data_IF_553405887348
#
_entry.id   IF_553405887348
#
_cell.length_a   1.000
_cell.length_b   1.000
_cell.length_c   1.000
_cell.angle_alpha   90.00
_cell.angle_beta   90.00
_cell.angle_gamma   90.00
#
_symmetry.space_group_name_H-M   'P 1'
#
loop_
_entity.id
_entity.type
_entity.pdbx_description
1 polymer ?
#
# COMPACT_ATOMS: atom_id res chain seq x y z
N UNK A 1 5.18 0.09 13.18
CA UNK A 1 6.41 0.01 13.68
C UNK A 1 6.84 -1.22 13.45
N UNK A 2 8.72 -1.75 12.57
CA UNK A 2 8.90 -2.47 12.37
C UNK A 2 9.47 -3.20 13.75
N UNK A 3 9.81 -4.16 13.82
CA UNK A 3 9.67 -5.29 14.97
C UNK A 3 11.55 -5.00 14.58
N UNK A 4 11.91 -3.98 15.62
CA UNK A 4 14.12 -3.92 15.49
C UNK A 4 14.47 -5.68 15.73
N UNK A 5 15.87 -5.12 15.58
CA UNK A 5 16.65 -6.35 15.89
C UNK A 5 16.61 -7.19 17.25
N UNK A 6 16.03 -6.36 18.27
CA UNK A 6 15.75 -7.67 19.58
C UNK A 6 13.92 -8.51 19.69
N UNK A 7 13.34 -8.52 18.75
CA UNK A 7 12.51 -8.60 18.15
C UNK A 7 12.04 -10.90 17.96
N UNK A 8 13.38 -10.85 17.17
CA UNK A 8 13.58 -12.68 17.60
C UNK A 8 14.31 -13.24 18.55
N UNK A 9 13.76 -13.98 19.16
CA UNK A 9 14.48 -14.46 20.01
C UNK A 9 15.77 -15.32 19.85
N UNK A 10 15.44 -15.92 18.65
CA UNK A 10 16.59 -16.72 18.10
C UNK A 10 18.03 -15.52 17.73
N UNK A 11 17.93 -14.40 17.15
CA UNK A 11 18.75 -13.44 16.73
C UNK A 11 19.39 -13.36 18.34
N UNK A 12 18.82 -12.88 19.53
CA UNK A 12 19.24 -12.33 20.88
C UNK A 12 19.62 -13.50 21.13
N UNK A 13 19.19 -14.53 21.09
CA UNK A 13 20.38 -15.82 21.97
C UNK A 13 21.37 -15.84 21.13
N UNK A 14 21.62 -15.75 19.38
CA UNK A 14 22.77 -15.74 19.01
C UNK A 14 23.96 -14.58 19.27
N UNK A 15 23.29 -13.57 20.10
CA UNK A 15 23.69 -12.50 20.22
C UNK A 15 24.41 -12.68 21.10
N UNK A 16 23.69 -12.92 22.23
CA UNK A 16 24.00 -13.02 23.66
C UNK A 16 25.31 -14.27 23.92
N UNK A 17 25.11 -15.45 23.03
CA UNK A 17 26.25 -16.26 22.86
C UNK A 17 27.55 -15.61 22.30
N UNK A 18 27.17 -15.15 21.15
CA UNK A 18 28.62 -14.51 19.86
C UNK A 18 28.95 -13.71 20.54
N UNK A 19 28.37 -12.25 21.57
CA UNK A 19 29.47 -11.49 21.76
C UNK A 19 30.22 -12.13 22.90
N UNK A 20 30.06 -12.89 24.20
CA UNK A 20 30.83 -13.19 25.09
C UNK A 20 31.94 -14.07 24.63
N UNK A 21 31.23 -14.62 23.64
CA UNK A 21 32.14 -15.83 22.77
C UNK A 21 33.29 -14.80 21.95
N UNK A 22 32.93 -13.93 21.68
CA UNK A 22 34.23 -13.02 20.85
C UNK A 22 35.06 -12.54 22.22
N UNK A 23 34.58 -12.33 23.46
CA UNK A 23 35.82 -11.12 24.14
C UNK A 23 36.47 -12.65 24.76
N UNK A 24 35.89 -13.64 24.66
CA UNK A 24 36.64 -14.71 25.43
C UNK A 24 37.51 -15.29 24.90
N UNK A 25 37.49 -15.06 23.24
CA UNK A 25 38.40 -15.30 22.04
C UNK A 25 40.02 -14.59 21.98
N UNK A 26 39.62 -13.27 22.01
CA UNK A 26 40.16 -12.06 22.19
C UNK A 26 41.14 -11.92 23.22
N UNK A 27 40.14 -11.74 24.84
CA UNK A 27 41.29 -11.90 26.05
C UNK A 27 41.73 -12.64 26.57
N UNK A 28 41.34 -13.73 26.53
CA UNK A 28 41.57 -15.39 27.21
C UNK A 28 42.31 -15.90 26.48
N UNK A 29 41.40 -16.43 25.18
CA UNK A 29 42.43 -17.36 24.61
C UNK A 29 43.76 -17.01 23.56
N UNK A 30 43.64 -15.74 23.32
CA UNK A 30 44.19 -15.14 22.00
C UNK A 30 45.75 -14.82 22.85
N UNK A 31 45.96 -14.76 24.54
CA UNK A 31 47.26 -14.97 24.59
C UNK A 31 48.34 -16.26 24.71
N UNK A 32 47.05 -17.18 24.73
CA UNK A 32 47.86 -18.78 24.60
C UNK A 32 47.68 -19.28 23.15
N UNK A 33 46.97 -18.88 22.62
CA UNK A 33 47.25 -19.71 21.18
C UNK A 33 46.94 -18.97 20.40
N UNK A 34 47.10 -18.28 19.03
CA UNK A 34 46.42 -17.15 18.49
C UNK A 34 45.28 -18.17 17.12
N UNK A 35 45.92 -19.49 17.35
CA UNK A 35 44.95 -20.05 16.20
C UNK A 35 43.71 -20.62 16.42
N UNK A 36 43.98 -21.14 17.96
CA UNK A 36 42.27 -21.85 19.07
C UNK A 36 42.03 -20.17 19.05
N UNK A 37 42.41 -18.90 19.43
CA UNK A 37 41.46 -17.15 19.74
C UNK A 37 41.19 -17.19 17.81
N UNK A 38 41.62 -16.77 16.76
CA UNK A 38 40.91 -17.27 15.36
C UNK A 38 39.91 -17.69 14.87
N UNK A 39 39.82 -19.44 15.12
CA UNK A 39 38.69 -20.51 15.54
C UNK A 39 37.43 -19.75 16.02
N UNK A 40 37.81 -19.93 17.67
CA UNK A 40 36.45 -19.45 17.84
C UNK A 40 35.96 -17.83 18.10
N UNK A 41 36.58 -17.00 17.94
CA UNK A 41 36.40 -15.58 16.61
C UNK A 41 35.64 -15.26 15.80
N UNK A 42 35.95 -16.62 14.50
CA UNK A 42 35.39 -16.77 13.94
C UNK A 42 33.89 -17.37 13.91
N UNK A 43 34.20 -18.68 15.13
CA UNK A 43 32.32 -18.89 15.27
C UNK A 43 31.41 -17.81 15.99
N UNK A 44 32.29 -17.18 16.55
CA UNK A 44 31.42 -15.81 17.31
C UNK A 44 30.96 -14.77 16.21
N UNK A 45 32.05 -14.61 14.99
CA UNK A 45 31.65 -13.61 13.95
C UNK A 45 30.62 -14.57 12.95
N UNK A 46 30.74 -15.50 12.93
CA UNK A 46 29.11 -16.42 12.27
C UNK A 46 27.93 -16.76 13.11
N UNK A 47 28.04 -16.60 13.98
CA UNK A 47 26.91 -16.24 15.12
C UNK A 47 26.29 -14.93 14.81
N UNK A 48 27.28 -14.10 15.09
CA UNK A 48 26.88 -12.37 14.89
C UNK A 48 26.30 -12.26 13.52
N UNK A 49 26.60 -12.77 12.23
CA UNK A 49 26.07 -12.75 11.31
C UNK A 49 24.79 -13.54 11.04
N UNK A 50 25.07 -14.59 11.56
CA UNK A 50 23.23 -15.51 11.34
C UNK A 50 22.57 -14.98 11.93
N UNK A 51 22.99 -14.08 13.41
CA UNK A 51 21.80 -13.49 13.96
C UNK A 51 20.89 -11.88 13.33
N UNK A 52 21.99 -11.49 12.67
CA UNK A 52 21.45 -10.66 11.35
C UNK A 52 21.15 -10.51 10.13
N UNK A 53 21.20 -11.83 9.88
CA UNK A 53 20.39 -12.96 8.66
C UNK A 53 18.79 -13.54 8.93
N UNK A 54 19.14 -13.78 10.08
CA UNK A 54 17.45 -14.35 11.03
C UNK A 54 16.68 -12.95 11.06
N UNK A 55 16.95 -11.64 11.50
CA UNK A 55 16.62 -10.63 11.72
C UNK A 55 15.78 -10.06 10.67
N UNK A 56 16.49 -10.03 9.48
CA UNK A 56 16.23 -9.68 8.05
C UNK A 56 15.53 -10.47 7.56
N UNK A 57 15.30 -11.69 7.69
CA UNK A 57 14.96 -13.24 6.99
C UNK A 57 13.08 -13.05 7.26
N UNK A 58 12.79 -12.20 8.81
CA UNK A 58 11.57 -12.01 8.75
C UNK A 58 10.91 -10.44 8.05
N UNK A 59 12.36 -9.52 7.58
CA UNK A 59 11.51 -9.00 6.85
C UNK A 59 11.40 -9.36 5.12
N UNK A 60 11.61 -10.33 5.09
CA UNK A 60 11.95 -11.31 3.75
C UNK A 60 10.69 -12.60 3.48
N UNK A 61 10.28 -12.96 4.49
CA UNK A 61 8.74 -13.50 4.75
C UNK A 61 7.64 -13.24 4.31
N UNK A 62 7.50 -13.09 2.96
CA UNK A 62 6.08 -12.90 2.53
C UNK A 62 4.61 -13.30 2.99
N UNK A 63 4.02 -12.99 3.83
CA UNK A 63 2.60 -13.43 3.53
C UNK A 63 2.10 -15.27 3.59
N UNK A 64 3.02 -15.55 4.54
CA UNK A 64 2.19 -16.96 5.28
C UNK A 64 2.50 -17.47 6.54
N UNK A 65 2.15 -16.58 7.39
CA UNK A 65 1.93 -17.31 8.58
C UNK A 65 -0.25 -17.01 9.10
N UNK A 66 -0.35 -18.21 8.71
CA UNK A 66 -1.73 -18.46 9.51
C UNK A 66 -2.53 -18.02 10.54
N UNK A 67 -2.71 -16.59 11.26
CA UNK A 67 -3.17 -16.41 12.61
C UNK A 67 -4.14 -17.55 12.76
N UNK A 68 -4.05 -18.14 13.68
CA UNK A 68 -5.76 -18.20 14.70
C UNK A 68 -6.41 -17.16 14.23
N UNK A 69 -7.46 -17.95 13.46
CA UNK A 69 -8.44 -17.18 12.99
C UNK A 69 -9.17 -16.59 14.63
N UNK A 70 -9.11 -14.75 14.80
CA UNK A 70 -9.86 -14.57 15.81
C UNK A 70 -11.58 -14.84 15.19
N UNK A 71 -12.57 -15.37 16.01
CA UNK A 71 -13.83 -15.90 15.92
C UNK A 71 -14.26 -14.96 14.85
N UNK A 72 -14.27 -15.29 13.83
CA UNK A 72 -15.12 -14.05 12.89
C UNK A 72 -16.52 -14.37 12.89
N UNK A 73 -16.93 -13.78 13.60
CA UNK A 73 -18.59 -13.10 13.36
C UNK A 73 -18.60 -13.75 11.86
N UNK A 74 -19.50 -14.40 11.31
CA UNK A 74 -19.52 -14.41 9.69
C UNK A 74 -19.55 -12.75 9.07
N UNK A 75 -18.34 -12.73 8.43
CA UNK A 75 -18.43 -11.47 7.47
C UNK A 75 -19.64 -11.82 6.34
N UNK A 76 -20.53 -11.35 6.21
CA UNK A 76 -21.59 -11.68 5.41
C UNK A 76 -20.75 -11.87 3.99
N UNK A 77 -20.72 -13.17 3.56
CA UNK A 77 -20.44 -13.57 2.22
C UNK A 77 -21.07 -12.21 1.35
N UNK A 78 -19.95 -11.81 1.08
CA UNK A 78 -20.02 -11.04 -0.46
C UNK A 78 -21.21 -11.50 -1.35
N UNK A 79 -22.29 -10.74 -0.82
CA UNK A 79 -23.35 -11.27 -2.07
C UNK A 79 -23.32 -11.90 -3.71
N UNK A 80 -23.57 -12.70 -4.21
CA UNK A 80 -23.46 -12.66 -5.55
C UNK A 80 -24.36 -11.63 -6.26
N UNK A 81 -25.47 -10.58 -5.97
CA UNK A 81 -25.80 -9.84 -5.75
C UNK A 81 -24.54 -7.73 -5.65
N UNK A 82 -23.69 -8.58 -5.61
CA UNK A 82 -22.41 -7.37 -5.72
C UNK A 82 -22.20 -7.53 -7.22
N UNK A 83 -22.46 -7.56 -8.26
CA UNK A 83 -21.91 -7.19 -9.22
C UNK A 83 -22.44 -5.37 -9.26
N UNK A 84 -21.45 -4.83 -9.10
CA UNK A 84 -21.38 -3.31 -9.30
C UNK A 84 -22.60 -2.90 -10.28
N UNK A 85 -24.30 -2.39 -9.95
CA UNK A 85 -24.54 -1.65 -10.67
C UNK A 85 -24.19 -0.66 -11.17
N UNK A 86 -23.95 -0.54 -12.31
CA UNK A 86 -22.84 0.53 -13.03
C UNK A 86 -23.88 2.21 -12.18
N UNK A 87 -23.20 2.96 -11.05
CA UNK A 87 -23.61 3.70 -11.16
C UNK A 87 -23.35 4.86 -12.32
N UNK A 88 -24.66 5.76 -12.74
CA UNK A 88 -24.76 6.52 -13.77
C UNK A 88 -23.35 7.08 -13.74
N UNK A 89 -22.22 7.57 -14.98
CA UNK A 89 -21.28 8.27 -14.67
C UNK A 89 -21.66 9.64 -14.36
N UNK A 90 -20.62 10.21 -13.31
CA UNK A 90 -20.93 12.01 -13.18
C UNK A 90 -21.11 12.52 -13.96
N UNK A 91 -22.64 13.37 -14.31
CA UNK A 91 -22.68 13.78 -15.77
C UNK A 91 -21.93 14.81 -16.11
N UNK A 92 -20.87 14.97 -15.24
CA UNK A 92 -19.78 16.06 -15.75
C UNK A 92 -18.47 15.67 -14.54
N UNK A 93 -17.35 15.03 -14.76
CA UNK A 93 -16.61 15.14 -14.07
C UNK A 93 -15.79 16.27 -13.81
N UNK A 94 -16.55 17.46 -14.55
CA UNK A 94 -16.36 18.79 -14.36
C UNK A 94 -17.22 19.76 -13.46
N UNK A 95 -17.67 19.11 -12.09
CA UNK A 95 -17.93 19.57 -11.12
C UNK A 95 -16.67 20.14 -10.34
N UNK A 96 -16.65 21.27 -9.36
CA UNK A 96 -15.80 21.71 -8.03
C UNK A 96 -15.88 20.52 -7.28
N UNK A 97 -14.36 19.84 -6.55
CA UNK A 97 -14.70 18.74 -5.49
C UNK A 97 -15.69 18.99 -4.47
N UNK A 98 -16.23 20.39 -4.42
CA UNK A 98 -16.86 20.81 -3.28
C UNK A 98 -18.72 20.43 -3.37
N UNK A 99 -18.62 19.45 -4.79
CA UNK A 99 -20.18 19.09 -5.30
C UNK A 99 -20.11 18.13 -5.97
N UNK A 100 -19.06 17.24 -6.10
CA UNK A 100 -18.83 15.43 -6.38
C UNK A 100 -18.87 14.93 -5.39
N UNK A 101 -20.11 13.78 -5.11
CA UNK A 101 -20.26 12.96 -3.90
C UNK A 101 -19.22 11.88 -3.66
N UNK A 102 -18.70 11.48 -2.94
CA UNK A 102 -17.78 10.82 -2.38
C UNK A 102 -17.65 9.35 -3.31
N UNK A 103 -19.45 9.35 -3.38
CA UNK A 103 -19.45 7.89 -4.37
C UNK A 103 -18.95 7.59 -5.70
N UNK A 104 -18.28 9.07 -5.90
CA UNK A 104 -17.82 9.09 -7.16
C UNK A 104 -16.51 8.49 -7.17
N UNK A 105 -15.87 7.77 -6.08
CA UNK A 105 -14.74 7.57 -6.16
C UNK A 105 -15.03 5.86 -6.26
N UNK A 106 -13.98 5.38 -6.68
CA UNK A 106 -14.21 4.27 -7.00
C UNK A 106 -13.74 2.99 -5.68
N UNK A 107 -14.85 2.03 -5.72
CA UNK A 107 -14.98 1.04 -3.98
C UNK A 107 -15.79 2.03 -3.09
N UNK A 108 -16.09 3.04 -3.62
CA UNK A 108 -17.25 3.70 -2.38
C UNK A 108 -18.66 3.61 -3.14
N UNK A 109 -19.08 2.70 -2.44
CA UNK A 109 -20.44 2.24 -3.15
C UNK A 109 -21.71 3.55 -1.81
N UNK A 110 -22.92 3.45 -2.02
CA UNK A 110 -24.07 3.62 -1.38
C UNK A 110 -24.03 3.57 0.29
N UNK A 111 -23.23 2.37 0.81
CA UNK A 111 -23.23 1.74 1.99
C UNK A 111 -22.06 3.02 2.77
N UNK A 112 -21.03 2.81 1.65
CA UNK A 112 -19.67 3.74 2.64
C UNK A 112 -19.59 5.05 2.45
N UNK A 113 -20.52 5.60 1.04
CA UNK A 113 -20.91 7.14 0.90
C UNK A 113 -21.96 7.45 1.74
N UNK A 114 -22.62 6.84 2.47
CA UNK A 114 -24.04 7.08 3.51
C UNK A 114 -22.99 7.61 5.15
N UNK A 115 -22.17 6.39 5.17
CA UNK A 115 -21.11 6.65 6.94
C UNK A 115 -20.54 7.89 6.47
N UNK A 116 -19.78 8.22 5.67
CA UNK A 116 -19.00 9.44 5.00
C UNK A 116 -19.82 10.61 5.22
N UNK A 117 -20.91 10.79 5.00
CA UNK A 117 -21.89 11.55 4.68
C UNK A 117 -22.34 12.08 5.85
N UNK A 118 -22.96 10.80 7.25
CA UNK A 118 -22.99 11.25 8.18
C UNK A 118 -22.27 11.51 9.26
N UNK A 119 -21.18 11.28 8.92
CA UNK A 119 -19.83 11.64 9.63
C UNK A 119 -19.56 13.13 9.03
N UNK A 120 -20.14 13.73 8.26
CA UNK A 120 -19.78 15.21 8.00
C UNK A 120 -18.68 15.23 6.66
N UNK A 121 -18.31 14.30 5.83
CA UNK A 121 -17.90 13.85 4.86
C UNK A 121 -18.76 13.84 3.11
N UNK A 122 -19.35 14.54 2.89
CA UNK A 122 -20.32 14.31 1.54
C UNK A 122 -19.61 14.27 0.75
N UNK A 123 -18.79 15.06 0.35
CA UNK A 123 -18.15 15.55 -0.89
C UNK A 123 -16.72 15.23 -1.13
N UNK A 124 -15.74 15.15 -2.33
CA UNK A 124 -14.37 14.58 -2.63
C UNK A 124 -13.51 15.75 -2.04
N UNK A 125 -14.08 17.06 -2.32
CA UNK A 125 -13.57 18.25 -1.13
C UNK A 125 -13.19 17.78 0.24
N UNK A 126 -14.42 17.17 0.93
CA UNK A 126 -14.43 17.16 2.16
C UNK A 126 -13.41 15.96 2.29
N UNK A 127 -13.75 15.05 1.71
CA UNK A 127 -12.73 13.83 1.58
C UNK A 127 -11.00 14.27 1.79
N UNK A 128 -10.72 14.83 0.82
CA UNK A 128 -9.26 15.79 0.70
C UNK A 128 -9.24 16.12 1.51
N UNK A 129 -9.76 16.50 2.79
CA UNK A 129 -9.60 17.48 4.18
C UNK A 129 -9.54 16.45 5.19
N UNK A 130 -9.62 15.43 4.93
CA UNK A 130 -9.76 14.26 6.14
C UNK A 130 -9.01 13.45 6.10
N UNK A 131 -8.05 12.47 7.09
CA UNK A 131 -6.96 11.99 7.36
C UNK A 131 -7.34 10.24 7.03
N UNK A 132 -6.70 9.84 6.04
CA UNK A 132 -7.06 8.31 5.67
C UNK A 132 -7.82 7.93 7.48
N UNK A 133 -6.84 7.97 8.51
CA UNK A 133 -7.31 6.56 9.42
C UNK A 133 -8.54 7.12 10.02
N UNK A 134 -8.77 8.37 9.85
CA UNK A 134 -10.22 8.90 10.55
C UNK A 134 -10.97 8.13 9.12
N UNK A 135 -10.77 7.95 7.76
CA UNK A 135 -12.08 7.28 7.14
C UNK A 135 -11.59 5.80 7.16
N UNK A 136 -10.47 5.44 7.84
CA UNK A 136 -10.79 4.36 8.19
C UNK A 136 -11.69 3.84 9.13
N UNK A 137 -11.46 4.72 9.99
CA UNK A 137 -12.21 4.05 11.40
C UNK A 137 -14.00 4.73 10.80
N UNK A 138 -14.10 5.39 10.26
CA UNK A 138 -15.74 5.81 9.86
C UNK A 138 -16.34 4.69 8.97
N UNK A 139 -15.74 4.06 8.11
CA UNK A 139 -16.05 2.83 7.62
C UNK A 139 -15.52 1.72 7.69
N UNK A 140 -14.97 1.65 8.84
CA UNK A 140 -14.50 0.35 9.38
C UNK A 140 -13.72 -0.44 7.97
N UNK A 141 -13.21 0.14 7.60
CA UNK A 141 -11.93 -0.67 6.36
C UNK A 141 -10.68 -0.69 6.89
N UNK A 142 -9.63 -1.36 6.57
CA UNK A 142 -8.21 -1.23 6.99
C UNK A 142 -7.97 0.20 6.54
N UNK A 143 -6.62 0.72 6.93
CA UNK A 143 -5.99 1.68 6.70
C UNK A 143 -5.76 1.96 4.81
N UNK A 144 -5.07 1.04 4.38
CA UNK A 144 -4.71 0.56 2.74
C UNK A 144 -5.60 1.29 2.20
N UNK A 145 -7.16 0.30 2.39
CA UNK A 145 -8.53 1.04 1.61
C UNK A 145 -8.21 2.70 1.41
N UNK A 146 -8.44 2.91 3.02
CA UNK A 146 -8.40 4.33 3.46
C UNK A 146 -7.84 5.24 2.01
N UNK A 147 -6.40 4.51 2.34
CA UNK A 147 -5.28 5.27 1.72
C UNK A 147 -5.57 5.85 0.30
N UNK A 148 -6.17 4.43 -0.06
CA UNK A 148 -6.76 4.65 -1.11
C UNK A 148 -7.61 5.51 -2.36
N UNK A 149 -8.39 5.31 -1.44
CA UNK A 149 -9.44 6.36 -1.73
C UNK A 149 -9.17 7.83 -2.02
N UNK A 150 -7.88 8.33 -0.43
CA UNK A 150 -8.18 9.41 -0.53
C UNK A 150 -7.07 9.59 -1.32
N UNK A 151 -6.43 9.17 -2.22
CA UNK A 151 -5.31 9.04 -3.33
C UNK A 151 -5.92 9.58 -4.85
N UNK A 152 -7.28 8.48 -4.98
CA UNK A 152 -8.25 8.55 -6.12
C UNK A 152 -8.89 9.42 -6.20
N UNK A 153 -9.51 10.19 -5.09
CA UNK A 153 -10.10 11.70 -4.72
C UNK A 153 -9.19 12.60 -5.00
N UNK A 154 -8.16 12.57 -5.47
CA UNK A 154 -6.49 13.96 -5.92
C UNK A 154 -7.14 13.73 -7.31
N UNK A 155 -7.56 13.03 -7.76
CA UNK A 155 -7.84 12.59 -9.34
C UNK A 155 -9.08 12.92 -10.30
N UNK A 156 -10.33 11.99 -9.65
CA UNK A 156 -11.66 12.34 -9.52
C UNK A 156 -12.45 13.18 -9.80
N UNK A 157 -11.61 14.43 -9.57
CA UNK A 157 -12.58 15.62 -10.33
C UNK A 157 -11.90 16.35 -11.60
N UNK A 158 -10.67 15.71 -12.38
CA UNK A 158 -10.58 16.10 -13.50
C UNK A 158 -11.27 15.69 -14.77
N UNK A 159 -11.57 16.46 -15.16
CA UNK A 159 -12.22 16.30 -16.38
C UNK A 159 -11.87 15.12 -17.86
N UNK A 160 -10.62 14.60 -17.45
CA UNK A 160 -9.89 13.75 -18.61
C UNK A 160 -10.06 12.38 -17.93
N UNK A 161 -10.51 12.18 -16.40
CA UNK A 161 -10.23 11.25 -15.17
C UNK A 161 -11.58 10.69 -14.95
N UNK A 162 -11.83 9.50 -15.88
CA UNK A 162 -13.17 8.82 -14.94
C UNK A 162 -12.44 7.98 -13.77
N UNK A 163 -13.87 7.53 -12.86
CA UNK A 163 -13.63 6.31 -12.04
C UNK A 163 -12.62 5.56 -11.77
N UNK A 164 -12.77 4.86 -13.40
CA UNK A 164 -11.60 3.47 -13.70
C UNK A 164 -10.50 3.96 -14.03
N UNK A 165 -10.07 5.37 -14.03
CA UNK A 165 -8.88 6.05 -14.47
C UNK A 165 -8.19 6.55 -13.07
N UNK A 166 -8.77 7.12 -12.12
CA UNK A 166 -8.37 6.96 -10.87
C UNK A 166 -7.98 6.26 -9.90
N UNK A 167 -9.00 4.71 -10.34
CA UNK A 167 -8.52 3.97 -9.64
C UNK A 167 -7.00 3.23 -10.35
N UNK A 168 -6.90 3.26 -12.14
CA UNK A 168 -5.57 2.78 -12.47
C UNK A 168 -4.38 3.39 -12.58
N UNK A 169 -4.73 4.58 -12.08
CA UNK A 169 -3.66 5.66 -12.16
C UNK A 169 -3.29 5.40 -10.11
N UNK A 170 -3.92 4.91 -9.58
CA UNK A 170 -3.28 4.89 -8.03
C UNK A 170 -2.37 3.24 -8.03
N UNK A 171 -3.71 2.02 -8.12
CA UNK A 171 -3.62 1.08 -8.57
C UNK A 171 -2.30 0.42 -9.15
N UNK A 172 -2.24 0.55 -10.32
CA UNK A 172 -1.09 0.39 -11.62
C UNK A 172 0.35 1.40 -11.07
N UNK A 173 -0.11 2.35 -10.74
CA UNK A 173 0.70 2.91 -10.99
C UNK A 173 1.87 3.42 -9.72
N UNK A 174 1.36 3.16 -8.63
CA UNK A 174 1.72 3.58 -7.24
C UNK A 174 1.72 5.41 -6.92
N UNK A 175 1.31 6.11 -8.14
CA UNK A 175 0.71 7.31 -8.33
C UNK A 175 0.19 7.83 -7.02
N UNK A 176 -0.19 9.06 -6.07
CA UNK A 176 -0.83 9.03 -5.34
C UNK A 176 -0.83 10.70 -4.86
N UNK A 177 -0.73 11.60 -6.24
CA UNK A 177 -0.66 12.70 -6.03
C UNK A 177 -0.45 13.55 -7.25
N UNK A 178 -1.13 14.93 -7.41
CA UNK A 178 -1.11 15.45 -8.78
C UNK A 178 0.46 15.80 -9.32
N UNK A 179 1.28 16.39 -8.47
CA UNK A 179 2.89 16.23 -8.94
C UNK A 179 3.32 15.17 -9.64
N UNK A 180 3.08 14.03 -8.78
CA UNK A 180 3.54 12.98 -9.53
C UNK A 180 2.99 12.13 -10.54
N UNK A 181 1.31 12.66 -10.72
CA UNK A 181 0.99 12.33 -12.13
C UNK A 181 1.66 13.50 -13.28
N UNK A 182 1.66 14.39 -12.66
CA UNK A 182 2.40 15.40 -13.95
C UNK A 182 3.54 14.85 -14.44
N UNK A 183 4.08 14.38 -13.35
CA UNK A 183 6.00 14.42 -13.61
C UNK A 183 6.09 13.18 -14.53
N UNK A 184 5.17 12.58 -14.58
CA UNK A 184 5.13 10.98 -15.02
C UNK A 184 5.71 10.67 -16.65
N UNK A 185 6.24 9.75 -17.29
CA UNK A 185 6.23 9.15 -18.60
C UNK A 185 4.63 8.64 -18.86
N UNK A 186 4.12 9.18 -20.30
CA UNK A 186 2.98 8.41 -20.47
C UNK A 186 3.29 7.29 -21.43
N UNK A 187 4.48 6.59 -21.91
CA UNK A 187 4.40 5.34 -22.14
C UNK A 187 4.67 4.21 -20.75
N UNK A 188 5.31 4.99 -19.90
CA UNK A 188 5.43 4.21 -18.76
C UNK A 188 4.28 3.85 -17.88
N UNK A 189 3.38 5.08 -18.05
CA UNK A 189 2.29 5.08 -17.02
C UNK A 189 1.07 3.97 -17.60
N UNK A 190 1.31 4.02 -18.86
CA UNK A 190 0.33 3.27 -20.32
C UNK A 190 0.58 1.67 -20.12
N UNK A 191 2.21 1.19 -19.98
CA UNK A 191 2.32 -0.33 -19.86
C UNK A 191 1.98 -0.87 -18.30
N UNK A 192 2.31 0.15 -17.42
CA UNK A 192 2.07 -0.29 -16.00
C UNK A 192 0.43 -0.29 -16.06
N UNK A 193 -0.48 0.86 -16.65
CA UNK A 193 -2.01 -0.01 -16.34
C UNK A 193 -2.15 -1.03 -17.63
N UNK A 194 -1.53 -1.24 -18.46
CA UNK A 194 -2.11 -2.38 -19.35
C UNK A 194 -1.40 -3.57 -18.51
N UNK A 195 -0.27 -3.70 -17.85
CA UNK A 195 0.29 -4.75 -17.06
C UNK A 195 -0.68 -5.52 -15.79
N UNK A 196 -1.23 -3.68 -15.27
CA UNK A 196 -2.30 -4.49 -14.36
C UNK A 196 -3.65 -5.02 -14.33
N UNK A 197 -3.98 -4.37 -15.55
CA UNK A 197 -5.23 -4.78 -16.27
C UNK A 197 -5.35 -6.69 -16.52
N UNK A 198 -4.03 -6.90 -17.06
CA UNK A 198 -3.70 -8.15 -17.62
C UNK A 198 -3.55 -9.04 -16.22
N UNK A 199 -2.89 -8.75 -15.83
CA UNK A 199 -2.96 -9.54 -14.50
C UNK A 199 -4.01 -9.36 -13.19
N UNK A 200 -5.17 -8.80 -13.48
CA UNK A 200 -6.04 -8.47 -13.26
C UNK A 200 -6.20 -7.82 -11.54
N UNK A 201 -5.23 -6.88 -11.43
CA UNK A 201 -5.05 -6.00 -10.11
C UNK A 201 -5.60 -4.91 -10.56
N UNK A 202 -6.20 -4.54 -11.56
CA UNK A 202 -7.12 -3.54 -12.34
C UNK A 202 -8.15 -4.05 -12.80
N UNK A 203 -9.40 -3.92 -12.47
CA UNK A 203 -11.02 -4.45 -13.34
C UNK A 203 -11.26 -3.28 -13.80
N UNK A 204 -11.79 -3.39 -14.77
CA UNK A 204 -12.67 -2.69 -15.62
C UNK A 204 -14.23 -3.03 -16.50
N UNK A 205 -15.00 -2.26 -16.57
CA UNK A 205 -16.01 -2.51 -17.42
C UNK A 205 -15.85 -3.45 -18.59
N UNK A 206 -16.57 -4.07 -19.18
CA UNK A 206 -16.63 -5.15 -20.79
C UNK A 206 -16.35 -3.57 -21.53
N UNK A 207 -16.10 -3.73 -22.52
CA UNK A 207 -15.50 -2.30 -23.56
C UNK A 207 -14.93 -1.46 -22.99
N UNK A 208 -14.44 -0.88 -22.13
CA UNK A 208 -13.69 -0.14 -21.70
C UNK A 208 -12.17 -0.33 -22.15
N UNK A 209 -11.34 0.73 -22.48
CA UNK A 209 -10.17 0.28 -23.10
C UNK A 209 -9.46 1.20 -22.54
N UNK A 210 -7.91 1.27 -21.75
CA UNK A 210 -7.04 2.47 -21.54
C UNK A 210 -6.01 2.78 -23.15
N UNK A 211 -5.69 3.46 -23.54
CA UNK A 211 -4.97 4.19 -24.62
C UNK A 211 -4.17 5.42 -23.89
N UNK A 212 -3.20 5.13 -25.26
CA UNK A 212 -2.05 6.29 -24.49
C UNK A 212 -2.48 7.60 -24.42
N UNK A 213 -2.91 8.17 -25.77
CA UNK A 213 -3.65 9.44 -25.91
C UNK A 213 -4.63 9.59 -24.68
N UNK A 214 -5.63 8.78 -23.76
CA UNK A 214 -6.21 8.72 -22.48
C UNK A 214 -5.50 8.81 -21.25
N UNK A 215 -3.82 8.13 -21.56
CA UNK A 215 -3.42 8.20 -20.51
C UNK A 215 -2.43 10.18 -20.71
N UNK A 216 -1.79 10.70 -21.72
CA UNK A 216 -1.52 11.54 -21.62
C UNK A 216 -2.45 12.79 -21.52
N UNK A 217 -3.31 13.07 -21.75
CA UNK A 217 -4.53 13.55 -21.24
C UNK A 217 -4.49 13.75 -19.67
N UNK A 218 -4.94 12.61 -19.03
CA UNK A 218 -4.16 12.84 -17.52
C UNK A 218 -3.17 13.73 -16.90
N UNK A 219 -2.35 12.96 -17.50
CA UNK A 219 -1.11 13.54 -16.95
C UNK A 219 -1.01 15.52 -17.64
N UNK A 220 -1.58 15.74 -18.74
CA UNK A 220 -1.60 16.90 -19.01
C UNK A 220 -2.50 17.98 -18.07
N UNK A 221 -3.67 17.13 -17.79
CA UNK A 221 -5.02 18.12 -17.34
C UNK A 221 -4.16 17.67 -15.50
N UNK A 222 -2.96 16.95 -15.16
CA UNK A 222 -2.55 17.04 -13.85
C UNK A 222 -1.21 18.24 -13.69
N UNK A 223 -0.56 18.20 -14.93
CA UNK A 223 0.12 19.54 -15.05
C UNK A 223 -0.67 21.13 -15.03
N UNK A 224 -1.54 21.05 -15.25
CA UNK A 224 -2.79 22.51 -15.56
C UNK A 224 -3.17 22.58 -14.17
N UNK A 225 -2.91 21.65 -13.30
CA UNK A 225 -3.16 22.13 -11.99
C UNK A 225 -2.20 22.31 -10.91
N UNK A 226 -0.73 21.42 -10.92
CA UNK A 226 0.52 21.90 -10.12
C UNK A 226 1.11 23.01 -10.33
#
# INVERSE_FOLDING_TARGET
MSPGLLSDRRAVVALIVGIPLAIIALVFVKPYDYNISLVVFGISLALIVFACILDTADEFESVSKVRPKPEVKPIPKASELHAEEYTPAVVKPAAPPSELPVETIEGIGTVYGKLLRNAGIPTVADMLGVSPERIAEICNVNLEQAERWVAMSRFAWLDEVSEEDAEAIVFATGITDLQGLAEADPEVVFKKVKDAVASGDVRVPAGYEFTLDKVRSWIDAAKNMA
#
